data_IF_671602171310
#
_entry.id   IF_671602171310
#
_cell.length_a   1.000
_cell.length_b   1.000
_cell.length_c   1.000
_cell.angle_alpha   90.00
_cell.angle_beta   90.00
_cell.angle_gamma   90.00
#
_symmetry.space_group_name_H-M   'P 1'
#
loop_
_entity.id
_entity.type
_entity.pdbx_description
1 polymer ?
#
# COMPACT_ATOMS: atom_id res chain seq x y z
N UNK A 1 13.69 -33.49 -27.00
CA UNK A 1 12.52 -32.68 -26.14
C UNK A 1 12.18 -31.26 -25.71
N UNK A 2 13.46 -30.71 -25.47
CA UNK A 2 13.54 -29.47 -24.99
C UNK A 2 13.05 -28.15 -25.70
N UNK A 3 13.24 -28.32 -27.19
CA UNK A 3 12.58 -27.13 -27.92
C UNK A 3 11.47 -26.96 -28.33
N UNK A 4 10.50 -27.66 -27.54
CA UNK A 4 9.30 -27.36 -27.63
C UNK A 4 8.37 -26.32 -26.42
N UNK A 5 9.17 -26.95 -24.94
CA UNK A 5 9.09 -25.51 -23.90
C UNK A 5 9.26 -24.34 -24.10
N UNK A 6 10.87 -24.00 -24.99
CA UNK A 6 10.85 -22.79 -24.94
C UNK A 6 10.15 -21.83 -26.28
N UNK A 7 9.57 -22.38 -27.36
CA UNK A 7 8.72 -22.05 -28.27
C UNK A 7 6.93 -21.64 -27.34
N UNK A 8 6.64 -22.97 -26.20
CA UNK A 8 5.78 -22.52 -25.30
C UNK A 8 6.04 -21.15 -24.91
N UNK A 9 6.65 -20.71 -23.94
CA UNK A 9 7.06 -20.05 -22.55
C UNK A 9 7.63 -18.94 -23.70
N UNK A 10 8.39 -18.94 -24.84
CA UNK A 10 7.90 -17.64 -25.48
C UNK A 10 6.77 -17.00 -25.90
N UNK A 11 6.01 -18.01 -26.52
CA UNK A 11 4.22 -17.74 -26.91
C UNK A 11 3.71 -17.02 -25.57
N UNK A 12 3.78 -17.54 -24.34
CA UNK A 12 3.63 -17.12 -23.23
C UNK A 12 4.07 -15.25 -22.64
N UNK A 13 5.11 -15.54 -22.64
CA UNK A 13 5.44 -14.43 -22.68
C UNK A 13 5.54 -13.35 -23.55
N UNK A 14 5.36 -13.49 -24.71
CA UNK A 14 4.33 -12.54 -25.86
C UNK A 14 3.18 -12.22 -25.67
N UNK A 15 2.19 -13.12 -25.19
CA UNK A 15 0.79 -12.88 -25.25
C UNK A 15 0.62 -12.14 -23.50
N UNK A 16 1.67 -12.11 -22.50
CA UNK A 16 1.54 -11.84 -21.64
C UNK A 16 1.91 -10.17 -21.52
N UNK A 17 3.35 -10.24 -22.45
CA UNK A 17 3.71 -8.76 -22.59
C UNK A 17 2.77 -7.69 -23.84
N UNK A 18 1.72 -8.58 -24.57
CA UNK A 18 0.95 -7.80 -25.13
C UNK A 18 -0.44 -6.97 -24.62
N UNK A 19 -0.69 -8.69 -23.35
CA UNK A 19 -2.17 -8.18 -22.88
C UNK A 19 -1.78 -6.77 -21.36
N UNK A 20 -0.52 -7.02 -20.97
CA UNK A 20 0.18 -5.57 -20.43
C UNK A 20 0.47 -4.47 -20.91
N UNK A 21 1.29 -4.61 -21.55
CA UNK A 21 2.24 -3.21 -22.24
C UNK A 21 0.75 -2.47 -23.52
N UNK A 22 0.57 -3.45 -23.98
CA UNK A 22 -0.52 -2.64 -24.57
C UNK A 22 -1.56 -2.19 -24.73
N UNK A 23 -1.77 -2.36 -23.18
CA UNK A 23 -3.75 -1.14 -22.55
C UNK A 23 -2.31 -0.11 -21.84
N UNK A 24 -1.38 -0.35 -21.35
CA UNK A 24 -0.38 0.60 -20.90
C UNK A 24 0.52 1.36 -21.79
N UNK A 25 0.79 0.81 -23.26
CA UNK A 25 1.33 2.11 -24.24
C UNK A 25 -0.11 3.07 -24.68
N UNK A 26 -1.31 2.59 -24.44
CA UNK A 26 -2.41 3.31 -24.80
C UNK A 26 -2.78 4.81 -23.95
N UNK A 27 -2.71 3.81 -22.48
CA UNK A 27 -2.78 4.71 -21.50
C UNK A 27 -1.59 6.37 -21.88
N UNK A 28 -0.18 6.09 -21.62
CA UNK A 28 1.14 6.45 -21.25
C UNK A 28 0.71 7.78 -23.11
N UNK A 29 0.16 7.00 -24.17
CA UNK A 29 0.43 7.60 -25.55
C UNK A 29 -0.66 8.94 -25.43
N UNK A 30 -1.92 8.25 -25.03
CA UNK A 30 -3.07 9.84 -24.70
C UNK A 30 -2.89 10.04 -23.75
N UNK A 31 -2.17 10.33 -22.91
CA UNK A 31 -1.63 11.08 -22.07
C UNK A 31 -0.74 12.54 -22.49
N UNK A 32 0.02 11.98 -23.54
CA UNK A 32 1.05 12.86 -23.95
C UNK A 32 -0.46 13.64 -25.46
N UNK A 33 -1.68 13.53 -25.87
CA UNK A 33 -2.44 14.12 -26.51
C UNK A 33 -3.27 15.29 -25.97
N UNK A 34 -2.20 16.36 -26.35
CA UNK A 34 -3.11 17.82 -26.18
C UNK A 34 -4.63 18.12 -27.02
N UNK A 35 -5.47 18.39 -26.22
CA UNK A 35 -7.10 18.19 -26.56
C UNK A 35 -7.03 19.10 -27.58
N UNK A 36 -6.75 21.02 -27.39
CA UNK A 36 -6.86 21.56 -28.01
C UNK A 36 -6.04 21.59 -29.33
N UNK A 37 -5.22 21.27 -29.34
CA UNK A 37 -4.89 21.20 -30.95
C UNK A 37 -4.64 19.98 -31.43
N UNK A 38 -4.88 18.83 -30.75
CA UNK A 38 -5.02 17.63 -31.43
C UNK A 38 -3.53 16.95 -31.59
N UNK A 39 -2.31 17.82 -30.97
CA UNK A 39 -0.87 17.88 -31.42
C UNK A 39 -0.21 16.90 -30.33
N UNK A 40 0.91 16.43 -30.15
CA UNK A 40 1.34 15.91 -29.31
C UNK A 40 2.53 16.53 -28.41
N UNK A 41 2.13 16.40 -27.17
CA UNK A 41 2.93 17.58 -26.33
C UNK A 41 3.04 16.87 -24.61
N UNK A 42 3.66 17.90 -23.82
CA UNK A 42 3.81 17.85 -22.49
C UNK A 42 2.78 18.92 -21.91
N UNK A 43 2.04 19.39 -23.11
CA UNK A 43 1.23 20.39 -22.09
C UNK A 43 0.40 19.99 -20.59
N UNK A 44 -0.42 18.98 -20.99
CA UNK A 44 -1.10 18.43 -20.03
C UNK A 44 -0.20 17.89 -18.83
N UNK A 45 0.91 17.41 -18.92
CA UNK A 45 1.72 17.60 -17.83
C UNK A 45 2.45 18.55 -16.97
N UNK A 46 2.72 19.88 -18.42
CA UNK A 46 2.92 21.32 -17.62
C UNK A 46 1.75 21.84 -16.88
N UNK A 47 0.54 21.68 -17.26
CA UNK A 47 -0.78 21.89 -16.18
C UNK A 47 -0.84 20.93 -15.38
N UNK A 48 -0.52 19.84 -15.02
CA UNK A 48 -1.11 19.50 -13.95
C UNK A 48 -0.24 19.87 -12.70
N UNK A 49 1.09 20.21 -13.11
CA UNK A 49 2.44 20.46 -12.31
C UNK A 49 2.03 21.72 -11.67
N UNK A 50 1.23 22.93 -12.84
CA UNK A 50 0.55 23.88 -12.47
C UNK A 50 -0.90 24.18 -11.82
N UNK A 51 -1.53 23.36 -11.69
CA UNK A 51 -2.55 23.34 -11.24
C UNK A 51 -2.46 22.76 -9.61
N UNK A 52 -2.78 23.57 -8.95
CA UNK A 52 -2.58 23.63 -7.18
C UNK A 52 -3.26 22.53 -6.93
N UNK A 53 -4.78 22.06 -7.27
CA UNK A 53 -5.70 21.21 -7.10
C UNK A 53 -4.76 19.72 -7.42
N UNK A 54 -4.68 19.24 -8.31
CA UNK A 54 -3.68 18.02 -8.66
C UNK A 54 -2.40 18.36 -7.75
N UNK A 55 -1.53 18.99 -7.59
CA UNK A 55 -0.73 19.41 -6.64
C UNK A 55 -1.34 19.13 -5.29
N UNK A 56 -2.02 19.62 -4.35
CA UNK A 56 -2.91 18.96 -3.26
C UNK A 56 -2.53 17.37 -3.44
N UNK A 57 -3.65 16.98 -4.26
CA UNK A 57 -4.72 15.81 -4.45
C UNK A 57 -3.05 14.53 -4.66
N UNK A 58 -2.13 15.12 -5.15
CA UNK A 58 -0.66 14.28 -5.31
C UNK A 58 0.12 14.03 -3.50
N UNK A 59 0.06 15.60 -2.93
CA UNK A 59 0.48 15.79 -1.93
C UNK A 59 -0.14 14.80 -0.75
N UNK A 60 -1.38 14.58 -0.50
CA UNK A 60 -2.92 13.91 0.07
C UNK A 60 -1.87 12.10 -0.35
N UNK A 61 -1.74 12.15 -1.63
CA UNK A 61 -1.67 10.70 -1.36
C UNK A 61 -0.47 10.39 -0.92
N UNK A 62 0.92 11.05 -0.92
CA UNK A 62 2.22 11.01 -0.20
C UNK A 62 2.18 11.17 1.33
N UNK A 63 1.25 11.75 1.64
CA UNK A 63 0.61 11.84 3.29
C UNK A 63 0.31 10.55 3.57
N UNK A 64 -1.08 10.10 2.62
CA UNK A 64 -1.44 8.81 3.26
C UNK A 64 -0.72 7.89 3.27
N UNK A 65 0.31 7.72 2.19
CA UNK A 65 1.21 6.60 1.61
C UNK A 65 2.37 6.10 2.89
N UNK A 66 2.33 8.12 3.74
CA UNK A 66 3.46 8.23 4.87
C UNK A 66 2.74 7.38 6.24
N UNK A 67 1.81 8.49 6.37
CA UNK A 67 1.34 7.84 7.22
C UNK A 67 0.38 6.38 7.76
N UNK A 68 0.18 5.67 6.58
CA UNK A 68 -0.68 4.13 6.22
C UNK A 68 1.23 3.51 6.57
N UNK A 69 2.18 3.62 5.80
CA UNK A 69 3.60 2.75 6.12
C UNK A 69 3.74 2.66 7.73
N UNK A 70 3.78 4.03 8.39
CA UNK A 70 4.27 4.76 10.00
C UNK A 70 3.22 3.58 10.38
N UNK A 71 1.46 3.78 10.37
CA UNK A 71 1.11 3.23 11.62
C UNK A 71 1.16 1.73 11.19
N UNK A 72 0.66 0.83 10.26
CA UNK A 72 1.38 -0.41 9.98
C UNK A 72 2.99 -0.95 10.17
N UNK A 73 3.74 -0.05 10.23
CA UNK A 73 4.64 -0.30 10.85
C UNK A 73 4.84 -0.45 12.35
N UNK A 74 4.51 0.51 13.08
CA UNK A 74 4.44 0.69 14.29
C UNK A 74 3.55 -0.69 14.99
N UNK A 75 2.33 -1.10 14.43
CA UNK A 75 1.61 -1.83 14.70
C UNK A 75 2.42 -3.46 14.32
N UNK A 76 2.80 -3.64 13.28
CA UNK A 76 3.14 -4.55 12.38
C UNK A 76 4.43 -4.93 13.10
N UNK A 77 5.33 -4.39 13.50
CA UNK A 77 6.67 -5.06 13.95
C UNK A 77 6.46 -5.63 15.61
N UNK A 78 5.57 -4.95 16.20
CA UNK A 78 5.16 -5.86 17.34
C UNK A 78 4.20 -7.62 17.49
N UNK A 79 3.47 -7.28 16.65
CA UNK A 79 2.49 -8.52 16.20
C UNK A 79 3.64 -9.68 15.61
N UNK A 80 4.49 -9.02 14.51
CA UNK A 80 5.42 -9.86 13.82
C UNK A 80 6.20 -11.21 14.99
N UNK A 81 7.34 -9.84 15.68
CA UNK A 81 8.11 -10.38 16.65
C UNK A 81 7.65 -11.56 17.45
N UNK A 82 6.37 -10.87 18.27
CA UNK A 82 4.94 -12.10 19.01
C UNK A 82 4.66 -13.29 18.31
N UNK A 83 4.20 -13.50 16.57
CA UNK A 83 4.12 -14.66 16.11
C UNK A 83 5.28 -15.28 15.49
N UNK A 84 6.60 -14.53 15.44
CA UNK A 84 7.70 -15.19 15.29
C UNK A 84 8.30 -16.15 16.33
N UNK A 85 8.56 -15.33 17.60
CA UNK A 85 9.34 -15.78 18.75
C UNK A 85 8.60 -16.94 19.59
N UNK A 86 7.44 -16.36 19.84
CA UNK A 86 6.65 -16.96 20.93
C UNK A 86 5.57 -18.10 20.40
N UNK A 87 5.84 -19.11 21.23
CA UNK A 87 4.54 -20.08 21.06
C UNK A 87 3.63 -19.72 22.08
N UNK A 88 2.50 -19.40 21.68
CA UNK A 88 1.28 -18.81 22.79
C UNK A 88 0.18 -19.54 22.18
N UNK A 89 -0.59 -19.64 23.05
CA UNK A 89 -2.33 -20.48 23.08
C UNK A 89 -2.88 -19.37 21.64
N UNK A 90 -3.96 -20.17 20.89
CA UNK A 90 -4.01 -19.26 19.67
C UNK A 90 -3.93 -19.02 18.65
N UNK A 91 -2.66 -19.20 18.99
CA UNK A 91 -1.41 -18.23 17.64
C UNK A 91 -2.30 -18.78 16.04
N UNK A 92 -2.54 -20.17 16.15
CA UNK A 92 -3.22 -20.06 14.77
C UNK A 92 -4.33 -19.29 14.49
N UNK A 93 -5.61 -19.28 15.31
CA UNK A 93 -6.36 -18.31 15.70
C UNK A 93 -6.02 -16.83 15.37
N UNK A 94 -4.95 -16.14 16.29
CA UNK A 94 -4.68 -14.81 15.92
C UNK A 94 -3.75 -14.64 14.37
N UNK A 95 -3.22 -15.75 13.91
CA UNK A 95 -2.37 -15.70 12.85
C UNK A 95 -3.80 -15.43 11.14
N UNK A 96 -4.90 -15.83 11.54
CA UNK A 96 -5.88 -16.31 10.35
C UNK A 96 -6.67 -14.85 10.88
N UNK A 97 -6.38 -14.04 12.14
CA UNK A 97 -7.78 -12.52 11.93
C UNK A 97 -6.76 -11.82 11.82
N UNK A 98 -5.34 -11.92 11.85
CA UNK A 98 -4.34 -10.87 10.64
C UNK A 98 -4.23 -11.18 9.16
N UNK A 99 -4.59 -12.34 8.63
CA UNK A 99 -4.80 -12.45 7.28
C UNK A 99 -6.10 -12.05 7.02
N UNK A 100 -6.74 -12.85 7.73
CA UNK A 100 -8.93 -12.12 7.06
C UNK A 100 -8.96 -11.22 6.11
N UNK A 101 -8.44 -9.75 6.43
CA UNK A 101 -8.44 -8.47 5.38
C UNK A 101 -7.58 -8.61 4.03
N UNK A 102 -7.12 -9.67 3.76
CA UNK A 102 -6.41 -9.89 2.55
C UNK A 102 -7.51 -10.74 1.39
N UNK A 103 -7.92 -11.88 2.79
CA UNK A 103 -9.21 -12.58 1.80
C UNK A 103 -10.62 -11.85 1.99
N UNK A 104 -10.97 -10.65 2.51
CA UNK A 104 -11.92 -10.30 1.93
C UNK A 104 -11.87 -8.98 0.91
N UNK A 105 -12.88 -8.85 0.01
CA UNK A 105 -13.07 -7.74 -1.04
C UNK A 105 -13.04 -6.42 0.10
N UNK A 106 -12.06 -5.78 -0.62
CA UNK A 106 -11.69 -4.27 -0.15
C UNK A 106 -13.08 -3.44 0.68
N UNK A 107 -13.71 -3.64 -0.58
CA UNK A 107 -15.14 -2.62 -0.58
C UNK A 107 -16.09 -3.45 0.77
N UNK A 108 -15.98 -4.68 0.94
CA UNK A 108 -16.78 -5.14 1.96
C UNK A 108 -16.10 -4.67 3.56
N UNK A 109 -14.92 -4.50 3.40
CA UNK A 109 -14.06 -4.14 5.04
C UNK A 109 -14.37 -2.73 5.01
N UNK A 110 -14.53 -2.11 3.98
CA UNK A 110 -14.76 -0.49 4.09
C UNK A 110 -16.47 -0.06 4.79
N UNK A 111 -17.06 -0.92 4.06
CA UNK A 111 -18.90 -1.17 4.47
C UNK A 111 -19.25 -1.58 5.98
N UNK A 112 -18.35 -2.63 6.22
CA UNK A 112 -18.31 -3.08 7.18
C UNK A 112 -17.69 -2.07 8.64
N UNK A 113 -16.50 -1.59 8.45
CA UNK A 113 -16.45 -0.48 8.92
C UNK A 113 -17.15 0.85 9.20
N UNK A 114 -17.73 1.36 7.91
CA UNK A 114 -18.84 2.30 8.10
C UNK A 114 -19.98 1.97 8.75
N UNK A 115 -20.62 0.61 8.90
CA UNK A 115 -21.50 0.25 9.45
C UNK A 115 -21.10 0.34 11.21
N UNK A 116 -20.18 -0.05 11.81
CA UNK A 116 -19.32 -0.07 12.96
C UNK A 116 -19.31 1.18 13.94
N UNK A 117 -18.30 2.00 13.04
CA UNK A 117 -18.02 3.00 13.29
C UNK A 117 -18.24 4.54 12.89
N UNK A 118 -19.27 4.43 11.66
CA UNK A 118 -19.90 5.34 10.93
C UNK A 118 -20.70 5.80 12.25
N UNK A 119 -20.96 7.55 11.32
CA UNK A 119 -21.75 8.15 12.73
C UNK A 119 -23.07 8.16 12.72
N UNK A 120 -23.50 6.83 12.32
CA UNK A 120 -24.93 6.57 12.50
C UNK A 120 -24.64 4.87 12.75
N UNK A 121 -23.57 4.26 13.17
CA UNK A 121 -23.01 3.49 13.39
C UNK A 121 -23.11 2.58 14.48
N UNK A 122 -23.06 0.82 14.98
CA UNK A 122 -23.22 0.52 16.03
C UNK A 122 -22.57 1.24 16.97
N UNK A 123 -20.88 1.42 17.13
CA UNK A 123 -20.38 1.87 18.10
C UNK A 123 -21.03 3.42 18.30
N UNK A 124 -21.21 4.32 17.93
CA UNK A 124 -21.65 5.70 18.09
C UNK A 124 -22.95 5.34 18.78
N UNK A 125 -24.19 4.88 18.37
CA UNK A 125 -25.36 4.36 18.89
C UNK A 125 -25.34 4.00 20.08
N UNK A 126 -24.42 2.98 20.46
CA UNK A 126 -23.94 2.34 21.68
C UNK A 126 -23.60 3.68 22.67
N UNK A 127 -22.52 4.33 22.52
CA UNK A 127 -21.65 5.35 23.15
C UNK A 127 -23.26 6.54 23.58
N UNK A 128 -23.68 6.79 22.75
CA UNK A 128 -24.97 7.85 22.86
C UNK A 128 -25.94 7.21 23.70
N UNK A 129 -26.45 5.61 24.07
CA UNK A 129 -27.43 4.92 24.76
C UNK A 129 -26.91 4.92 26.15
N UNK A 130 -25.64 4.74 26.23
CA UNK A 130 -24.98 4.78 27.61
C UNK A 130 -24.61 6.34 27.83
N UNK A 131 -24.72 6.89 27.37
CA UNK A 131 -25.05 8.71 27.88
C UNK A 131 -23.46 9.03 28.02
N UNK A 132 -22.39 8.37 27.13
CA UNK A 132 -21.25 8.64 26.89
C UNK A 132 -20.83 9.96 26.30
N UNK A 133 -21.52 10.19 25.32
CA UNK A 133 -21.35 10.86 24.11
C UNK A 133 -23.17 11.28 24.29
N UNK A 134 -22.98 12.56 23.50
CA UNK A 134 -24.21 13.69 23.19
C UNK A 134 -24.57 13.66 21.67
N UNK A 135 -23.47 13.29 21.09
CA UNK A 135 -23.62 13.14 19.86
C UNK A 135 -22.38 12.51 18.80
N UNK A 136 -22.99 12.22 17.87
CA UNK A 136 -21.77 11.11 17.20
C UNK A 136 -20.25 11.20 17.28
N UNK A 137 -19.45 10.59 17.73
CA UNK A 137 -17.91 10.71 16.86
C UNK A 137 -17.60 10.26 15.33
N UNK A 138 -17.05 11.95 15.11
CA UNK A 138 -16.61 11.00 13.47
C UNK A 138 -15.56 10.51 13.58
N UNK A 139 -15.21 9.37 13.98
CA UNK A 139 -13.91 8.47 13.61
C UNK A 139 -13.32 7.67 12.43
N UNK A 140 -14.16 7.56 11.58
CA UNK A 140 -14.07 6.89 10.36
C UNK A 140 -13.93 7.99 9.02
N UNK A 141 -14.45 9.20 8.98
CA UNK A 141 -14.12 10.40 7.92
C UNK A 141 -13.08 11.07 7.96
N UNK A 142 -12.48 11.35 6.76
CA UNK A 142 -11.58 11.83 6.91
C UNK A 142 -9.99 11.06 6.84
N UNK A 143 -9.12 11.93 6.72
CA UNK A 143 -7.32 11.24 6.28
C UNK A 143 -7.09 9.91 7.40
N UNK A 144 -7.91 10.25 8.95
CA UNK A 144 -7.25 9.57 9.93
C UNK A 144 -7.88 8.02 10.00
N UNK A 145 -9.53 8.08 9.49
CA UNK A 145 -9.99 7.09 9.16
C UNK A 145 -10.21 6.09 8.26
N UNK A 146 -9.20 6.87 6.83
CA UNK A 146 -9.04 6.75 5.47
C UNK A 146 -7.57 5.64 5.82
N UNK A 147 -6.79 6.35 6.89
CA UNK A 147 -5.29 5.50 7.01
C UNK A 147 -5.44 4.42 8.04
N UNK A 148 -6.68 4.29 9.22
CA UNK A 148 -7.20 3.08 10.14
C UNK A 148 -7.33 2.00 8.98
N UNK A 149 -8.55 2.03 8.36
CA UNK A 149 -9.39 1.16 7.54
C UNK A 149 -8.08 0.53 6.86
N UNK A 150 -7.38 1.65 5.64
CA UNK A 150 -6.08 0.74 4.63
C UNK A 150 -5.06 0.28 5.35
N UNK A 151 -4.43 0.24 6.92
CA UNK A 151 -3.15 -0.06 7.71
C UNK A 151 -4.30 -1.20 8.02
N UNK A 152 -5.24 -1.61 8.45
CA UNK A 152 -5.55 -2.85 8.96
C UNK A 152 -5.67 -3.82 7.36
N UNK A 153 -6.13 -3.26 6.53
CA UNK A 153 -6.08 -4.07 5.10
C UNK A 153 -4.64 -4.32 5.01
N UNK A 154 -3.59 -3.78 5.02
CA UNK A 154 -2.33 -3.37 4.62
C UNK A 154 -1.21 -4.46 5.98
N UNK A 155 -1.71 -4.26 6.94
CA UNK A 155 -1.22 -5.20 8.44
C UNK A 155 -0.21 -6.41 8.19
N UNK A 156 -1.30 -7.33 7.39
CA UNK A 156 -0.65 -8.55 6.72
C UNK A 156 0.77 -8.69 6.45
N UNK A 157 0.86 -7.69 4.85
CA UNK A 157 1.59 -7.28 4.11
C UNK A 157 3.20 -7.12 5.44
N UNK A 158 2.96 -6.44 6.33
CA UNK A 158 4.20 -6.30 7.40
C UNK A 158 4.27 -7.10 8.11
N UNK A 159 3.42 -7.89 8.93
CA UNK A 159 3.38 -8.73 9.70
C UNK A 159 4.18 -10.37 9.12
N UNK A 160 3.67 -10.45 7.81
CA UNK A 160 4.37 -11.89 7.09
C UNK A 160 5.47 -11.31 6.94
N UNK A 161 6.04 -10.59 6.07
CA UNK A 161 7.43 -10.04 5.51
C UNK A 161 8.17 -10.17 7.13
N UNK A 162 8.15 -9.20 7.91
CA UNK A 162 9.28 -9.29 9.08
C UNK A 162 8.80 -10.88 10.08
N UNK A 163 7.74 -11.39 9.92
CA UNK A 163 7.91 -12.46 10.45
C UNK A 163 8.36 -13.73 10.44
N UNK A 164 8.65 -13.95 8.91
CA UNK A 164 9.35 -14.94 8.07
C UNK A 164 10.76 -14.55 8.36
N UNK A 165 10.94 -13.38 8.35
CA UNK A 165 12.43 -12.49 8.49
C UNK A 165 12.85 -12.15 9.88
N UNK A 166 12.00 -12.46 11.33
CA UNK A 166 12.81 -12.69 12.19
C UNK A 166 12.94 -14.46 12.65
N UNK A 167 11.80 -15.73 12.07
CA UNK A 167 12.22 -16.66 11.98
C UNK A 167 13.30 -17.25 10.94
N UNK A 168 14.17 -16.56 9.95
CA UNK A 168 14.91 -16.87 9.39
C UNK A 168 16.71 -16.51 10.04
N UNK A 169 16.29 -15.85 11.13
CA UNK A 169 17.63 -15.05 11.82
C UNK A 169 18.31 -16.32 12.63
N UNK A 170 19.37 -16.27 11.96
CA UNK A 170 20.00 -17.53 13.16
C UNK A 170 20.32 -17.35 14.34
N UNK A 171 20.04 -18.06 15.52
CA UNK A 171 20.28 -17.88 16.81
C UNK A 171 21.45 -17.39 17.46
N UNK A 172 22.42 -18.29 16.55
CA UNK A 172 23.66 -17.58 17.61
C UNK A 172 23.88 -16.02 17.17
N UNK A 173 23.64 -15.38 16.57
CA UNK A 173 23.49 -13.53 16.42
C UNK A 173 23.42 -13.17 17.84
N UNK A 174 21.93 -13.80 18.11
CA UNK A 174 21.11 -12.97 19.05
C UNK A 174 22.23 -13.43 20.63
N UNK A 175 22.10 -15.23 20.84
CA UNK A 175 22.89 -15.56 21.42
C UNK A 175 24.43 -14.60 21.87
N UNK A 176 25.25 -14.73 20.76
CA UNK A 176 26.57 -13.60 20.65
C UNK A 176 26.22 -12.42 21.58
N UNK A 177 25.10 -11.71 21.19
CA UNK A 177 24.95 -10.20 22.28
C UNK A 177 24.49 -10.37 22.97
N UNK A 178 23.46 -11.69 23.82
CA UNK A 178 23.67 -11.99 24.90
C UNK A 178 24.97 -12.14 25.94
N UNK A 179 25.60 -12.91 25.19
CA UNK A 179 26.81 -13.27 25.88
C UNK A 179 27.85 -11.24 26.45
N UNK A 180 27.53 -10.89 25.07
CA UNK A 180 28.37 -9.30 25.12
C UNK A 180 27.45 -8.58 26.27
N UNK A 181 25.95 -8.74 26.92
CA UNK A 181 25.30 -8.37 27.52
C UNK A 181 24.55 -7.43 27.20
N UNK A 182 24.16 -7.88 25.78
CA UNK A 182 23.44 -7.46 25.18
C UNK A 182 21.56 -7.45 25.43
N UNK A 183 20.80 -6.29 26.54
CA UNK A 183 19.79 -7.11 27.12
C UNK A 183 18.63 -7.08 25.72
N UNK A 184 17.31 -7.65 25.97
CA UNK A 184 16.56 -8.12 24.90
C UNK A 184 16.03 -6.70 24.00
N UNK A 185 15.64 -5.39 24.56
CA UNK A 185 15.65 -4.29 23.79
C UNK A 185 16.70 -4.24 22.90
N UNK A 186 18.06 -3.68 23.65
CA UNK A 186 19.06 -3.70 22.67
C UNK A 186 19.24 -4.29 21.87
N UNK A 187 19.40 -5.84 22.02
CA UNK A 187 19.55 -6.84 20.77
C UNK A 187 17.95 -7.09 20.11
N UNK A 188 17.09 -6.75 20.43
CA UNK A 188 15.79 -6.26 19.16
C UNK A 188 16.42 -5.02 18.13
N UNK A 189 16.61 -3.79 18.84
CA UNK A 189 16.72 -2.85 17.75
C UNK A 189 18.06 -3.27 17.16
N UNK A 190 18.98 -3.68 17.69
CA UNK A 190 20.92 -3.56 16.84
C UNK A 190 21.34 -4.91 16.11
N UNK A 191 20.53 -5.59 16.66
CA UNK A 191 20.65 -7.81 15.60
C UNK A 191 19.15 -7.86 14.92
N UNK A 192 18.08 -8.04 15.61
CA UNK A 192 17.00 -8.71 15.13
C UNK A 192 16.14 -7.76 14.26
N UNK A 193 15.96 -6.54 14.26
CA UNK A 193 15.15 -5.92 13.69
C UNK A 193 16.23 -5.35 12.51
N UNK A 194 17.58 -5.12 12.35
CA UNK A 194 18.25 -4.43 10.90
C UNK A 194 18.82 -5.76 10.11
N UNK A 195 18.63 -6.97 10.23
CA UNK A 195 18.73 -8.42 9.91
C UNK A 195 17.10 -8.66 9.31
N UNK A 196 16.22 -8.30 9.99
CA UNK A 196 15.02 -8.69 9.15
C UNK A 196 14.63 -7.46 7.80
N UNK A 197 15.22 -5.97 7.63
CA UNK A 197 15.25 -5.06 6.82
C UNK A 197 15.20 -5.41 5.60
N UNK A 198 15.40 -6.70 5.22
CA UNK A 198 15.15 -6.93 3.49
C UNK A 198 13.62 -7.48 3.52
N UNK A 199 13.11 -8.21 4.25
CA UNK A 199 11.49 -8.52 4.65
C UNK A 199 10.88 -7.61 4.72
N UNK A 200 11.54 -6.71 5.38
CA UNK A 200 10.58 -5.48 5.94
C UNK A 200 9.95 -4.67 4.87
N UNK A 201 11.06 -4.14 3.85
CA UNK A 201 11.34 -3.50 2.49
C UNK A 201 10.19 -3.99 1.61
N UNK A 202 10.30 -5.38 1.57
CA UNK A 202 9.27 -5.93 0.38
C UNK A 202 7.86 -5.66 1.12
N UNK A 203 7.43 -5.72 2.59
CA UNK A 203 6.22 -5.48 2.97
C UNK A 203 6.02 -4.08 2.84
N UNK A 204 6.57 -3.03 3.49
CA UNK A 204 6.73 -1.80 3.27
C UNK A 204 6.64 -0.91 1.83
N UNK A 205 7.24 -1.34 1.01
CA UNK A 205 7.10 -1.15 -0.25
C UNK A 205 5.48 -0.78 -0.70
N UNK A 206 4.92 -2.17 -0.28
CA UNK A 206 3.48 -2.40 -0.77
C UNK A 206 2.44 -1.79 -0.39
N UNK A 207 2.94 -1.26 0.55
CA UNK A 207 2.36 -0.49 1.55
C UNK A 207 2.39 0.56 1.38
N UNK A 208 3.51 1.40 1.17
CA UNK A 208 3.55 2.40 0.43
C UNK A 208 3.09 2.80 -0.34
N UNK A 209 2.77 1.60 -1.43
CA UNK A 209 2.46 2.64 -2.99
C UNK A 209 0.49 2.09 -2.98
N UNK A 210 0.25 1.77 -2.29
CA UNK A 210 -0.80 1.07 -2.16
C UNK A 210 -2.06 2.19 -2.08
N UNK A 211 -2.01 3.70 -1.03
CA UNK A 211 -2.51 4.26 -1.43
C UNK A 211 -2.78 5.11 -3.01
N UNK A 212 -1.69 5.48 -4.12
CA UNK A 212 -1.40 4.64 -5.11
C UNK A 212 -2.49 4.28 -6.35
N UNK A 213 -2.82 3.22 -5.64
CA UNK A 213 -3.46 2.28 -6.41
C UNK A 213 -5.09 2.52 -6.06
N UNK A 214 -5.64 2.94 -4.95
CA UNK A 214 -6.39 2.36 -3.99
C UNK A 214 -7.46 3.76 -4.16
N UNK A 215 -8.36 3.89 -5.57
CA UNK A 215 -9.32 4.40 -5.75
C UNK A 215 -10.96 4.78 -5.24
N UNK A 216 -10.94 3.34 -4.45
CA UNK A 216 -12.46 2.84 -3.95
C UNK A 216 -12.64 3.22 -2.34
N UNK A 217 -11.67 2.65 -1.64
CA UNK A 217 -11.85 3.08 -0.40
C UNK A 217 -12.09 4.72 0.22
N UNK A 218 -10.99 5.63 -0.45
CA UNK A 218 -11.16 7.15 -0.29
C UNK A 218 -12.29 7.42 -0.99
N UNK A 219 -12.62 7.27 -2.38
CA UNK A 219 -14.36 7.49 -2.63
C UNK A 219 -15.65 7.45 -2.28
N UNK A 220 -15.93 5.99 -1.52
CA UNK A 220 -16.39 5.50 -0.58
C UNK A 220 -16.48 6.30 1.04
N UNK A 221 -15.45 7.08 1.47
CA UNK A 221 -15.21 7.63 2.85
C UNK A 221 -15.48 9.12 2.51
N UNK A 222 -15.69 9.65 1.02
CA UNK A 222 -16.01 10.76 0.53
C UNK A 222 -14.80 11.90 0.43
N UNK A 223 -13.79 11.52 0.69
CA UNK A 223 -12.52 11.84 0.10
C UNK A 223 -11.68 12.05 -0.85
N UNK A 224 -12.51 12.62 -1.67
CA UNK A 224 -12.06 12.61 -3.18
C UNK A 224 -10.69 13.39 -3.39
N UNK A 225 -9.91 14.34 -2.04
CA UNK A 225 -9.11 14.97 -2.86
C UNK A 225 -7.66 13.88 -2.42
N UNK A 226 -7.87 12.76 -3.26
CA UNK A 226 -6.80 11.76 -3.18
C UNK A 226 -6.72 11.55 -4.68
N UNK A 227 -5.01 11.01 -5.11
CA UNK A 227 -4.90 11.31 -6.72
C UNK A 227 -5.52 10.29 -7.42
N UNK A 228 -6.11 8.42 -6.85
CA UNK A 228 -6.37 7.73 -7.82
C UNK A 228 -8.23 8.07 -8.15
N UNK A 229 -8.36 8.48 -6.29
CA UNK A 229 -9.56 9.02 -6.94
C UNK A 229 -10.08 10.21 -7.73
N UNK A 230 -9.02 11.09 -7.51
CA UNK A 230 -9.84 11.94 -8.66
C UNK A 230 -9.72 11.65 -10.01
N UNK A 231 -8.12 10.82 -10.09
CA UNK A 231 -8.00 10.02 -11.86
C UNK A 231 -9.36 9.85 -12.33
N UNK A 232 -10.32 8.18 -11.22
CA UNK A 232 -11.26 7.71 -11.46
C UNK A 232 -12.27 8.52 -11.57
N UNK A 233 -13.12 9.43 -11.06
CA UNK A 233 -13.68 10.51 -11.18
C UNK A 233 -13.49 11.19 -12.54
N UNK A 234 -12.24 11.86 -12.87
CA UNK A 234 -12.17 12.46 -14.41
C UNK A 234 -12.50 11.57 -15.52
N UNK A 235 -11.74 10.18 -15.28
CA UNK A 235 -12.07 9.46 -16.25
C UNK A 235 -13.53 8.72 -16.58
N UNK A 236 -14.54 8.23 -15.06
CA UNK A 236 -15.15 7.87 -15.28
C UNK A 236 -16.68 8.66 -15.72
N UNK A 237 -16.60 9.74 -15.05
CA UNK A 237 -17.97 10.66 -14.71
C UNK A 237 -17.78 11.99 -15.86
N UNK A 238 -16.59 11.95 -16.49
CA UNK A 238 -16.40 13.49 -17.17
C UNK A 238 -16.11 12.95 -18.51
N UNK A 239 -17.73 12.00 -19.28
CA UNK A 239 -17.18 11.47 -20.72
C UNK A 239 -17.11 13.01 -21.57
N UNK A 240 -17.90 13.79 -21.04
CA UNK A 240 -18.24 15.24 -22.09
C UNK A 240 -17.22 16.33 -22.01
N UNK A 241 -16.67 16.40 -21.11
CA UNK A 241 -15.16 17.26 -20.36
C UNK A 241 -14.60 16.50 -20.89
N UNK A 242 -13.54 16.22 -21.92
CA UNK A 242 -12.16 15.84 -22.69
C UNK A 242 -11.27 16.54 -21.87
N UNK A 243 -11.04 17.93 -21.40
CA UNK A 243 -9.89 18.02 -20.56
C UNK A 243 -9.59 17.57 -19.27
N UNK A 244 -11.10 17.35 -18.96
CA UNK A 244 -10.71 16.80 -17.39
C UNK A 244 -9.99 15.27 -17.47
N UNK A 245 -10.47 14.94 -18.59
CA UNK A 245 -10.66 13.18 -19.11
C UNK A 245 -9.33 12.79 -19.37
N UNK A 246 -8.50 13.76 -19.81
CA UNK A 246 -7.23 13.24 -20.02
C UNK A 246 -6.19 14.18 -18.94
N UNK A 247 -5.99 15.07 -17.92
CA UNK A 247 -6.18 15.35 -17.23
C UNK A 247 -5.83 14.26 -15.53
N UNK A 248 -7.19 13.00 -16.33
CA UNK A 248 -7.57 11.95 -14.93
C UNK A 248 -5.90 10.75 -15.54
N UNK A 249 -6.27 10.91 -16.60
CA UNK A 249 -4.89 10.23 -17.50
C UNK A 249 -3.47 10.48 -16.87
N UNK A 250 -3.07 11.93 -17.33
CA UNK A 250 -1.94 12.07 -16.60
C UNK A 250 -1.73 11.82 -15.20
N UNK A 251 -2.82 12.12 -14.34
CA UNK A 251 -2.68 11.93 -12.69
C UNK A 251 -2.44 10.15 -13.05
N UNK A 252 -2.95 9.05 -13.44
CA UNK A 252 -2.70 7.63 -13.64
C UNK A 252 -1.22 7.26 -14.50
N UNK A 253 -0.91 8.15 -15.04
CA UNK A 253 0.68 8.20 -15.75
C UNK A 253 1.53 8.53 -14.49
N UNK A 254 1.39 9.57 -14.37
CA UNK A 254 2.05 10.12 -12.86
C UNK A 254 2.21 8.85 -11.50
N UNK A 255 0.94 8.33 -11.35
CA UNK A 255 1.00 7.44 -9.75
C UNK A 255 1.67 6.38 -10.27
N UNK A 256 1.22 5.57 -11.56
CA UNK A 256 2.09 4.77 -12.09
C UNK A 256 3.92 4.99 -12.05
N UNK A 257 4.57 5.99 -12.47
CA UNK A 257 5.91 6.38 -13.02
C UNK A 257 6.52 6.43 -11.17
N UNK A 258 5.84 7.49 -10.20
CA UNK A 258 5.90 7.19 -8.95
C UNK A 258 5.91 5.90 -8.51
N UNK A 259 5.39 5.00 -8.52
CA UNK A 259 4.94 3.19 -8.18
C UNK A 259 6.51 2.99 -8.57
N UNK A 260 6.39 2.98 -10.00
CA UNK A 260 7.79 2.08 -10.44
C UNK A 260 8.84 2.42 -10.28
N UNK A 261 9.21 3.58 -9.70
CA UNK A 261 10.56 4.50 -9.40
C UNK A 261 10.72 3.98 -8.32
N UNK A 262 9.35 4.06 -7.41
CA UNK A 262 9.98 3.80 -5.78
C UNK A 262 10.41 2.14 -5.83
N UNK A 263 9.69 1.42 -6.31
CA UNK A 263 9.37 0.14 -6.73
C UNK A 263 11.09 -0.03 -6.78
N UNK A 264 11.69 0.61 -7.97
CA UNK A 264 13.17 0.55 -8.25
C UNK A 264 13.94 0.94 -7.71
N UNK A 265 13.61 2.17 -6.83
CA UNK A 265 14.80 2.18 -6.17
C UNK A 265 14.56 1.74 -4.72
N UNK A 266 13.66 0.63 -4.02
CA UNK A 266 13.49 -0.20 -3.40
C UNK A 266 14.30 -1.50 -3.59
N UNK A 267 14.61 -1.98 -4.67
CA UNK A 267 15.09 -3.34 -5.03
C UNK A 267 16.44 -3.07 -5.46
N UNK A 268 16.81 -1.65 -5.87
CA UNK A 268 18.16 -1.47 -6.34
C UNK A 268 19.00 -1.45 -4.81
N UNK A 269 18.44 -0.58 -3.82
CA UNK A 269 18.65 -0.50 -2.44
C UNK A 269 18.99 -1.84 -1.69
N UNK A 270 17.79 -2.82 -1.76
CA UNK A 270 18.14 -3.74 -1.07
C UNK A 270 19.38 -5.23 -1.69
N UNK A 271 19.56 -4.68 -2.96
CA UNK A 271 20.16 -5.61 -4.42
C UNK A 271 21.83 -5.07 -3.78
N UNK A 272 22.39 -3.71 -3.27
CA UNK A 272 23.10 -3.04 -2.83
C UNK A 272 23.50 -3.66 -1.63
N UNK A 273 22.72 -3.78 -0.87
CA UNK A 273 23.16 -4.11 0.46
C UNK A 273 23.10 -5.76 0.56
N UNK A 274 24.25 -6.62 0.31
CA UNK A 274 24.86 -7.76 0.29
C UNK A 274 24.55 -8.38 1.52
N UNK A 275 23.21 -8.07 1.61
CA UNK A 275 22.95 -9.72 2.70
C UNK A 275 23.37 -10.92 2.93
N UNK A 276 25.09 -11.02 3.10
CA UNK A 276 25.74 -12.44 2.56
C UNK A 276 26.13 -12.51 4.11
N UNK A 277 24.79 -13.70 4.55
CA UNK A 277 25.11 -14.45 5.77
C UNK A 277 23.85 -15.16 6.12
N UNK A 278 22.74 -14.96 5.46
CA UNK A 278 21.33 -15.08 5.74
C UNK A 278 20.98 -16.07 5.33
N UNK A 279 21.31 -17.09 3.85
CA UNK A 279 20.71 -18.01 3.42
C UNK A 279 22.18 -19.28 3.89
N UNK A 280 21.64 -20.46 4.59
CA UNK A 280 22.52 -21.65 4.32
C UNK A 280 21.22 -22.55 3.56
#
# INVERSE_FOLDING_TARGET
>A
MFRGHTYLAMFLWLVIAFLVIYPLSILVTESFKIVETGSWGLGNYLEFFKDTYYLKCFGNTLLLSTMLLLTTTVLGIPLAYILARYRHWGKTVFTALILLPIVLPAFAGVFAFIIFFGKYGTLNLLLMDLGLTEQPINFIYGMHGLVFIQALHMLPFIVLGLSAGFTNIDPSFEEAAEVEGAGGIRRFFTISLPLCTPSYLAGAVLVFLWPFTDWLTPLILGQVDILPSVSYINIAYHFTDVHRKYMGIVAVVVSSLVCISLFLLARWWVEKRKYTGLSK
#
